data_IF_718150154092
#
_entry.id   IF_718150154092
#
_cell.length_a   1.000
_cell.length_b   1.000
_cell.length_c   1.000
_cell.angle_alpha   90.00
_cell.angle_beta   90.00
_cell.angle_gamma   90.00
#
_symmetry.space_group_name_H-M   'P 1'
#
loop_
_entity.id
_entity.type
_entity.pdbx_description
1 polymer ?
#
# COMPACT_ATOMS: atom_id res chain seq x y z
N UNK A 1 -2.38 5.44 20.39
CA UNK A 1 -2.70 4.11 20.54
C UNK A 1 -3.90 3.88 19.65
N UNK A 2 -3.75 2.53 18.34
CA UNK A 2 -4.99 2.14 17.99
C UNK A 2 -5.82 1.12 18.99
N UNK A 3 -7.49 1.35 19.16
CA UNK A 3 -8.01 0.62 20.04
C UNK A 3 -9.35 -0.35 19.00
N UNK A 4 -8.97 -1.41 19.13
CA UNK A 4 -9.05 -2.82 18.54
C UNK A 4 -10.36 -3.71 19.30
N UNK A 5 -11.45 -2.54 20.05
CA UNK A 5 -12.65 -2.43 20.66
C UNK A 5 -13.68 -3.19 19.80
N UNK A 6 -14.34 -4.05 20.38
CA UNK A 6 -15.46 -5.26 19.27
C UNK A 6 -14.85 -6.10 18.79
N UNK A 7 -13.49 -5.98 18.42
CA UNK A 7 -13.32 -7.71 17.42
C UNK A 7 -12.85 -8.86 18.38
N UNK A 8 -13.47 -9.79 17.87
CA UNK A 8 -13.61 -11.59 18.46
C UNK A 8 -12.49 -11.94 18.23
N UNK A 9 -11.11 -11.12 17.61
CA UNK A 9 -9.65 -11.81 17.33
C UNK A 9 -8.64 -10.70 18.23
N UNK A 10 -7.44 -10.57 18.73
CA UNK A 10 -6.71 -10.38 19.63
C UNK A 10 -6.16 -9.72 18.44
N UNK A 11 -5.64 -8.57 19.19
CA UNK A 11 -4.72 -7.21 18.47
C UNK A 11 -3.74 -7.91 17.72
N UNK A 12 -3.13 -8.55 17.94
CA UNK A 12 -1.82 -8.95 17.13
C UNK A 12 -2.30 -9.95 15.71
N UNK A 13 -3.32 -11.08 15.58
CA UNK A 13 -3.65 -11.09 14.81
C UNK A 13 -4.67 -10.50 13.89
N UNK A 14 -5.07 -9.33 14.17
CA UNK A 14 -5.30 -8.44 13.27
C UNK A 14 -4.74 -7.29 12.70
N UNK A 15 -3.51 -7.27 13.41
CA UNK A 15 -2.11 -6.24 13.09
C UNK A 15 -1.09 -7.15 11.91
N UNK A 16 -1.15 -8.51 12.21
CA UNK A 16 -0.34 -9.21 11.12
C UNK A 16 -1.18 -9.49 10.26
N UNK A 17 -2.74 -9.95 10.19
CA UNK A 17 -3.52 -10.12 9.08
C UNK A 17 -3.16 -8.90 8.02
N UNK A 18 -3.46 -7.51 8.74
CA UNK A 18 -3.25 -6.39 7.72
C UNK A 18 -1.93 -5.88 6.98
N UNK A 19 -0.90 -6.20 8.13
CA UNK A 19 0.61 -6.00 7.36
C UNK A 19 0.67 -6.63 6.39
N UNK A 20 0.16 -8.21 6.91
CA UNK A 20 1.03 -9.21 5.90
C UNK A 20 -0.16 -8.71 4.04
N UNK A 21 -1.30 -8.18 4.12
CA UNK A 21 -2.55 -7.57 3.00
C UNK A 21 -1.85 -6.49 2.36
N UNK A 22 -1.16 -5.69 3.40
CA UNK A 22 -0.46 -3.95 3.34
C UNK A 22 0.89 -4.68 2.36
N UNK A 23 2.11 -5.37 2.60
CA UNK A 23 3.22 -5.56 2.52
C UNK A 23 3.31 -6.32 1.52
N UNK A 24 2.41 -7.28 1.26
CA UNK A 24 2.28 -8.60 0.23
C UNK A 24 1.29 -8.12 -1.08
N UNK A 25 1.82 -8.61 -2.26
CA UNK A 25 0.34 -8.63 -3.28
C UNK A 25 -0.63 -9.99 -3.12
N UNK A 26 -1.51 -10.17 -2.15
CA UNK A 26 -2.01 -11.00 -1.88
C UNK A 26 -3.37 -10.81 -1.80
N UNK A 27 -4.35 -11.47 -2.52
CA UNK A 27 -5.79 -11.75 -2.35
C UNK A 27 -6.57 -11.61 -0.74
N UNK A 28 -7.34 -11.27 -0.36
CA UNK A 28 -8.03 -11.56 0.98
C UNK A 28 -7.90 -13.30 0.85
N UNK A 29 -8.39 -13.64 0.08
CA UNK A 29 -8.52 -15.44 -0.14
C UNK A 29 -6.92 -15.69 0.17
N UNK A 30 -5.77 -15.84 -0.41
CA UNK A 30 -4.49 -15.75 -0.28
C UNK A 30 -4.41 -15.73 1.55
N UNK A 31 -4.45 -14.31 1.78
CA UNK A 31 -4.40 -14.44 3.36
C UNK A 31 -5.61 -15.03 4.18
N UNK A 32 -6.77 -15.48 3.59
CA UNK A 32 -7.79 -16.23 4.70
C UNK A 32 -6.57 -17.91 4.72
N UNK A 33 -6.37 -17.76 3.59
CA UNK A 33 -5.47 -19.56 3.76
C UNK A 33 -4.24 -19.50 4.42
N UNK A 34 -3.69 -17.82 4.55
CA UNK A 34 -2.41 -17.93 5.24
C UNK A 34 -2.69 -17.98 6.72
N UNK A 35 -4.05 -17.65 7.20
CA UNK A 35 -4.20 -17.11 8.66
C UNK A 35 -4.89 -18.81 8.93
N UNK A 36 -5.46 -19.61 7.84
CA UNK A 36 -6.35 -20.70 8.09
C UNK A 36 -5.19 -21.77 8.97
N UNK A 37 -4.07 -22.32 7.73
CA UNK A 37 -2.63 -22.27 8.01
C UNK A 37 -1.70 -22.60 9.47
N UNK A 38 -2.06 -20.92 10.05
CA UNK A 38 -1.77 -21.20 11.16
C UNK A 38 -2.59 -21.29 12.29
N UNK A 39 -4.10 -21.80 12.20
CA UNK A 39 -5.09 -21.91 12.99
C UNK A 39 -5.44 -20.68 13.63
N UNK A 40 -6.06 -19.65 12.52
CA UNK A 40 -6.69 -18.38 12.73
C UNK A 40 -8.46 -18.72 11.85
N UNK A 41 -8.83 -18.82 12.05
CA UNK A 41 -10.56 -18.97 11.11
C UNK A 41 -11.12 -17.64 10.98
N UNK A 42 -10.63 -16.69 9.80
CA UNK A 42 -11.37 -15.78 9.37
C UNK A 42 -11.76 -15.75 7.44
N UNK A 43 -13.14 -15.32 7.83
CA UNK A 43 -13.37 -14.92 6.12
C UNK A 43 -13.30 -13.76 6.11
N UNK A 44 -13.13 -13.34 4.43
CA UNK A 44 -12.72 -12.41 3.97
C UNK A 44 -13.63 -11.20 4.04
N UNK A 45 -14.79 -11.20 4.98
CA UNK A 45 -15.47 -10.43 5.29
C UNK A 45 -14.93 -9.81 6.51
N UNK A 46 -14.63 -10.40 7.22
CA UNK A 46 -13.87 -9.91 8.42
C UNK A 46 -12.32 -9.74 8.13
N UNK A 47 -11.74 -9.76 7.30
CA UNK A 47 -10.32 -9.37 6.76
C UNK A 47 -10.36 -7.82 5.72
N UNK A 48 -11.75 -7.93 5.45
CA UNK A 48 -11.98 -6.28 4.36
C UNK A 48 -12.04 -5.38 5.56
N UNK A 49 -13.15 -5.89 6.67
CA UNK A 49 -13.15 -5.04 7.22
C UNK A 49 -12.00 -4.38 8.34
N UNK A 50 -11.06 -5.26 8.17
CA UNK A 50 -9.95 -5.13 8.78
C UNK A 50 -9.21 -4.07 8.28
N UNK A 51 -8.89 -4.14 7.05
CA UNK A 51 -8.20 -3.39 5.81
C UNK A 51 -8.93 -1.73 5.98
N UNK A 52 -10.50 -2.19 6.05
CA UNK A 52 -10.77 -0.83 6.33
C UNK A 52 -11.01 -0.45 7.27
N UNK A 53 -10.72 -0.46 8.23
CA UNK A 53 -10.83 0.30 9.79
C UNK A 53 -9.97 0.48 10.15
N UNK A 54 -8.49 -0.61 9.74
CA UNK A 54 -6.95 -0.09 10.52
C UNK A 54 -6.09 0.73 9.71
N UNK A 55 -6.43 0.20 8.45
CA UNK A 55 -5.10 1.03 7.65
C UNK A 55 -4.95 2.36 7.60
N UNK A 56 -6.61 2.95 7.33
CA UNK A 56 -6.17 4.20 7.86
C UNK A 56 -5.11 5.06 9.30
N UNK A 57 -5.79 4.17 10.49
CA UNK A 57 -4.97 4.33 11.53
C UNK A 57 -3.87 3.74 11.52
N UNK A 58 -3.48 3.26 11.07
CA UNK A 58 -2.14 2.43 10.63
C UNK A 58 -0.83 3.72 10.20
N UNK A 59 -1.71 4.04 8.95
CA UNK A 59 -1.19 5.59 7.86
C UNK A 59 -1.02 6.72 9.07
N UNK A 60 -1.90 6.99 9.84
CA UNK A 60 -1.63 7.99 10.87
C UNK A 60 -0.48 7.47 11.79
N UNK A 61 -0.44 6.30 12.57
CA UNK A 61 0.86 5.98 13.21
C UNK A 61 2.07 5.60 12.24
N UNK A 62 2.04 5.26 11.22
CA UNK A 62 3.36 5.20 10.54
C UNK A 62 3.85 7.21 9.66
N UNK A 63 2.67 7.66 9.74
CA UNK A 63 3.03 8.93 9.98
C UNK A 63 4.20 9.71 10.98
N UNK A 64 3.64 9.14 11.77
CA UNK A 64 4.90 9.68 12.88
C UNK A 64 6.37 8.88 13.35
N UNK A 65 6.64 7.81 12.42
CA UNK A 65 7.54 7.09 12.73
C UNK A 65 8.43 7.04 11.69
N UNK A 66 9.32 8.28 11.34
CA UNK A 66 10.70 8.22 9.97
C UNK A 66 11.33 7.33 10.37
N UNK A 67 11.29 6.46 9.21
CA UNK A 67 11.95 5.62 8.86
C UNK A 67 13.35 6.24 7.77
N UNK A 68 14.62 6.01 7.99
CA UNK A 68 15.39 6.29 6.57
C UNK A 68 14.76 4.91 5.36
N UNK A 69 14.14 5.20 4.22
CA UNK A 69 14.07 4.50 3.30
C UNK A 69 15.17 4.92 2.20
N UNK A 70 15.34 3.61 1.19
CA UNK A 70 16.39 3.84 0.19
C UNK A 70 15.60 4.63 -1.27
N UNK A 71 16.28 5.02 -1.99
CA UNK A 71 15.63 6.12 -2.82
C UNK A 71 15.75 5.41 -4.56
N UNK A 72 15.46 3.77 -4.17
CA UNK A 72 14.92 3.31 -5.14
C UNK A 72 13.90 2.57 -4.50
N UNK A 73 12.59 3.14 -5.39
CA UNK A 73 10.83 2.96 -4.82
C UNK A 73 10.37 1.56 -5.90
N UNK A 74 9.75 0.78 -5.56
CA UNK A 74 8.94 -0.08 -5.96
C UNK A 74 7.17 0.25 -5.82
N UNK A 75 6.38 0.92 -6.68
CA UNK A 75 5.10 1.27 -6.81
C UNK A 75 4.21 0.40 -7.70
N UNK A 76 3.44 -0.14 -6.34
CA UNK A 76 1.94 -0.93 -6.65
C UNK A 76 0.38 -0.13 -6.63
N UNK A 77 -0.25 -0.93 -6.86
CA UNK A 77 -1.53 -0.93 -6.59
C UNK A 77 -2.62 -2.36 -6.52
N UNK A 78 -3.34 -2.57 -5.31
CA UNK A 78 -4.21 -3.64 -5.26
C UNK A 78 -5.20 -3.44 -5.13
N UNK A 79 -6.65 -3.89 -5.48
CA UNK A 79 -7.76 -3.74 -5.49
C UNK A 79 -8.31 -4.22 -4.71
N UNK A 80 -9.31 -3.47 -3.56
CA UNK A 80 -10.17 -4.03 -2.78
C UNK A 80 -12.05 -3.91 -3.01
N UNK A 81 -12.67 -4.48 -2.82
CA UNK A 81 -14.21 -4.44 -2.90
C UNK A 81 -14.62 -3.91 -2.23
N UNK A 82 -15.85 -3.61 -1.54
CA UNK A 82 -16.45 -3.26 -0.07
C UNK A 82 -17.60 -2.49 -0.53
N UNK A 83 -18.47 -3.41 0.09
CA UNK A 83 -19.69 -3.40 0.31
C UNK A 83 -20.45 -2.88 -1.19
N UNK A 84 -19.97 -4.04 -2.44
CA UNK A 84 -20.00 -3.49 -3.67
C UNK A 84 -19.22 -2.30 -4.44
N UNK A 85 -18.36 -1.71 -3.71
CA UNK A 85 -17.54 -0.64 -4.77
C UNK A 85 -15.99 -1.31 -4.16
N UNK A 86 -15.46 -0.84 -5.32
CA UNK A 86 -14.30 -0.59 -5.49
C UNK A 86 -13.28 -0.01 -5.08
N UNK A 87 -12.45 -0.36 -3.81
CA UNK A 87 -10.84 0.99 -3.18
C UNK A 87 -10.07 0.06 -4.08
N UNK A 88 -8.88 0.96 -3.97
CA UNK A 88 -7.35 0.97 -4.19
C UNK A 88 -6.77 1.24 -3.29
N UNK A 89 -5.50 0.49 -2.82
CA UNK A 89 -4.52 0.61 -2.02
C UNK A 89 -3.62 0.31 -2.79
N UNK A 90 -2.27 1.90 -3.10
CA UNK A 90 -0.97 2.46 -3.25
C UNK A 90 -0.24 2.17 -2.21
N UNK A 91 0.63 1.11 -2.79
CA UNK A 91 1.72 0.87 -1.85
C UNK A 91 3.33 1.19 -2.67
N UNK A 92 4.20 1.70 -1.92
CA UNK A 92 5.29 1.55 -1.77
C UNK A 92 6.72 1.25 -1.35
N UNK A 93 7.41 0.40 -1.44
CA UNK A 93 8.74 -0.06 -1.06
C UNK A 93 10.00 0.18 -1.87
N UNK A 94 10.98 0.39 -1.13
CA UNK A 94 12.41 0.19 -1.08
C UNK A 94 13.36 -0.82 -1.78
N UNK A 95 13.56 -0.52 -2.18
CA UNK A 95 14.71 -1.72 -2.58
C UNK A 95 15.15 -3.05 -1.63
N UNK A 96 15.51 -2.50 -0.50
CA UNK A 96 15.51 -3.66 0.55
C UNK A 96 13.89 -3.99 1.30
N UNK A 97 12.84 -3.22 0.79
CA UNK A 97 11.66 -4.35 1.15
C UNK A 97 11.01 -3.35 2.40
N UNK A 98 11.37 -2.08 2.74
CA UNK A 98 10.70 -1.34 3.72
C UNK A 98 10.13 -0.48 3.05
N UNK A 99 8.88 -0.68 3.67
CA UNK A 99 7.78 0.34 3.77
C UNK A 99 8.18 2.00 3.12
N UNK A 100 7.86 2.24 2.08
CA UNK A 100 8.09 3.80 2.17
C UNK A 100 6.59 4.46 2.39
N UNK A 101 5.59 4.15 1.86
CA UNK A 101 4.11 4.66 1.84
C UNK A 101 2.97 3.94 1.20
N UNK A 102 2.15 3.99 2.14
CA UNK A 102 0.81 3.43 1.87
C UNK A 102 -0.61 4.38 1.49
N UNK A 103 -1.50 4.51 0.74
CA UNK A 103 -2.80 4.79 0.68
C UNK A 103 -3.67 4.07 0.26
N UNK A 104 -5.11 3.97 0.99
CA UNK A 104 -5.82 3.49 0.22
C UNK A 104 -6.96 5.09 -0.01
N UNK A 105 -7.28 4.43 -1.19
CA UNK A 105 -8.42 5.86 -2.00
C UNK A 105 -9.61 4.60 -2.83
N UNK A 106 -10.62 5.51 -2.99
CA UNK A 106 -11.54 5.39 -3.96
C UNK A 106 -11.42 5.08 -5.23
N UNK A 107 -10.72 5.92 -5.80
CA UNK A 107 -10.76 5.97 -7.39
C UNK A 107 -8.67 5.67 -7.61
N UNK A 108 -8.67 4.82 -9.10
CA UNK A 108 -7.55 4.74 -9.52
C UNK A 108 -7.52 5.32 -11.06
N UNK A 109 -6.64 6.30 -10.48
CA UNK A 109 -6.54 7.21 -11.64
C UNK A 109 -4.82 7.74 -11.51
N UNK A 110 -4.47 8.96 -12.44
CA UNK A 110 -4.00 9.81 -12.21
C UNK A 110 -3.79 10.40 -11.29
N UNK A 111 -4.83 11.22 -10.88
CA UNK A 111 -4.85 11.89 -10.06
C UNK A 111 -4.83 11.52 -8.30
N UNK A 112 -5.03 9.98 -8.54
CA UNK A 112 -4.75 8.97 -7.12
C UNK A 112 -3.58 8.79 -6.84
N UNK A 113 -2.76 8.50 -7.73
CA UNK A 113 -1.55 7.98 -8.17
C UNK A 113 -0.35 8.71 -7.69
N UNK A 114 -0.64 10.13 -8.52
CA UNK A 114 0.29 11.33 -8.38
C UNK A 114 -0.49 12.04 -6.43
N UNK A 115 -1.04 12.28 -6.20
CA UNK A 115 -1.54 12.49 -4.16
C UNK A 115 -0.64 11.35 -3.71
N UNK A 116 -0.76 10.15 -4.14
CA UNK A 116 -0.13 9.11 -3.40
C UNK A 116 2.01 9.14 -3.47
N UNK A 117 2.24 9.54 -4.50
CA UNK A 117 3.67 10.12 -4.78
C UNK A 117 3.96 11.33 -4.36
N UNK A 118 2.93 12.32 -3.86
CA UNK A 118 3.45 13.78 -3.46
C UNK A 118 3.00 13.32 -1.73
N UNK A 119 2.43 12.82 -1.40
CA UNK A 119 2.78 12.16 0.11
C UNK A 119 4.08 11.38 0.21
N UNK A 120 4.16 10.71 -0.20
CA UNK A 120 5.37 9.81 0.00
C UNK A 120 6.80 10.26 -0.52
N UNK A 121 6.97 11.14 -1.01
CA UNK A 121 8.15 11.88 -1.39
C UNK A 121 7.82 12.97 -0.50
N UNK A 122 7.14 14.03 0.16
CA UNK A 122 6.97 14.72 1.04
C UNK A 122 7.45 14.02 2.41
N UNK A 123 7.46 13.05 2.38
CA UNK A 123 7.95 11.59 3.37
C UNK A 123 9.47 11.37 3.64
N UNK A 124 9.79 11.27 2.70
CA UNK A 124 10.98 10.58 2.18
C UNK A 124 12.12 11.49 1.48
N UNK A 125 11.73 12.22 0.74
CA UNK A 125 12.38 13.32 -0.23
C UNK A 125 12.23 12.25 -1.57
N UNK A 126 12.54 13.15 -3.07
CA UNK A 126 12.17 12.33 -4.31
C UNK A 126 13.16 11.27 -4.30
N UNK A 127 12.66 10.35 -4.88
CA UNK A 127 13.60 8.65 -5.14
C UNK A 127 14.34 9.44 -6.20
N UNK A 128 15.17 8.31 -6.55
CA UNK A 128 15.95 8.19 -7.75
C UNK A 128 15.51 7.88 -8.79
N UNK A 129 14.49 6.41 -8.54
CA UNK A 129 14.00 5.17 -9.34
C UNK A 129 12.76 4.58 -9.37
N UNK A 130 11.97 5.14 -9.85
CA UNK A 130 10.53 4.07 -9.05
C UNK A 130 9.94 3.20 -10.05
N UNK A 131 9.71 1.85 -10.03
CA UNK A 131 9.37 0.52 -10.32
C UNK A 131 8.38 0.44 -10.66
N UNK A 132 7.17 0.35 -11.68
CA UNK A 132 5.92 0.28 -11.92
C UNK A 132 5.66 -0.94 -12.86
N UNK A 133 4.42 -1.76 -12.64
CA UNK A 133 3.90 -2.44 -13.69
C UNK A 133 3.86 -1.74 -14.96
N UNK A 134 3.12 -2.22 -16.02
CA UNK A 134 2.62 -1.37 -17.18
C UNK A 134 1.50 -0.10 -17.02
N UNK A 135 1.43 -0.16 -15.65
CA UNK A 135 0.22 0.99 -15.67
C UNK A 135 0.71 2.73 -15.98
N UNK A 136 -0.71 2.85 -17.16
CA UNK A 136 -0.54 3.38 -17.49
C UNK A 136 -0.85 5.27 -16.34
N UNK A 137 -1.98 4.79 -15.39
CA UNK A 137 -1.77 6.01 -14.32
C UNK A 137 -1.01 6.10 -13.48
N UNK A 138 0.19 5.46 -13.21
CA UNK A 138 1.20 5.45 -12.54
C UNK A 138 2.47 6.26 -13.37
N UNK A 139 2.44 5.48 -14.97
CA UNK A 139 3.29 6.25 -15.65
C UNK A 139 3.27 7.83 -15.66
N UNK A 140 1.69 8.44 -15.77
CA UNK A 140 1.37 9.85 -15.98
C UNK A 140 1.49 10.29 -14.82
N UNK A 141 1.26 9.80 -13.71
CA UNK A 141 1.54 10.28 -12.37
C UNK A 141 2.91 10.82 -12.02
N UNK A 142 4.00 9.95 -12.69
CA UNK A 142 5.19 10.16 -12.18
C UNK A 142 5.73 11.60 -13.25
N UNK A 143 5.22 11.22 -14.69
CA UNK A 143 5.21 12.06 -15.36
C UNK A 143 5.54 13.70 -15.25
N UNK A 144 4.10 13.44 -14.45
CA UNK A 144 3.35 14.90 -14.24
C UNK A 144 3.99 15.63 -12.88
N UNK A 145 4.54 14.20 -11.60
CA UNK A 145 5.28 14.85 -10.62
C UNK A 145 6.70 15.32 -11.54
N UNK A 146 7.07 14.45 -12.55
CA UNK A 146 8.70 15.60 -12.93
C UNK A 146 8.36 16.69 -13.20
N UNK A 147 7.81 16.90 -14.26
CA UNK A 147 7.23 18.54 -14.98
C UNK A 147 6.45 19.37 -13.81
N UNK A 148 6.11 19.35 -12.77
CA UNK A 148 5.51 20.28 -12.27
C UNK A 148 6.89 20.79 -10.66
N UNK A 149 7.57 19.57 -10.67
CA UNK A 149 8.21 19.99 -9.43
C UNK A 149 10.07 20.03 -10.26
N UNK A 150 9.96 20.18 -11.64
CA UNK A 150 11.32 20.19 -11.66
C UNK A 150 12.28 18.88 -11.78
N UNK A 151 11.47 17.73 -11.19
CA UNK A 151 12.38 16.47 -10.85
C UNK A 151 12.95 15.60 -12.16
N UNK A 152 13.45 14.60 -11.63
CA UNK A 152 14.37 13.86 -12.82
C UNK A 152 13.82 12.07 -12.44
N UNK A 153 13.53 11.68 -11.78
CA UNK A 153 12.51 10.51 -11.26
C UNK A 153 12.58 9.69 -12.60
N UNK A 154 13.20 8.60 -12.23
CA UNK A 154 13.32 7.12 -13.61
C UNK A 154 12.62 6.50 -13.10
N UNK A 155 11.54 6.79 -14.59
CA UNK A 155 10.85 5.11 -14.26
C UNK A 155 10.98 4.21 -14.97
N UNK A 156 10.97 3.00 -14.10
CA UNK A 156 11.26 1.53 -14.85
C UNK A 156 10.05 0.72 -14.94
N UNK A 157 9.72 0.16 -15.66
CA UNK A 157 8.50 -0.65 -16.33
C UNK A 157 8.82 -1.65 -16.30
N UNK A 158 8.44 -2.68 -15.57
CA UNK A 158 8.40 -4.38 -15.53
C UNK A 158 7.48 -5.01 -15.95
N UNK A 159 7.24 -6.24 -16.52
CA UNK A 159 5.52 -7.23 -16.82
C UNK A 159 4.98 -7.44 -15.74
N UNK A 160 6.08 -8.20 -14.52
CA UNK A 160 5.24 -8.42 -13.39
C UNK A 160 6.25 -7.63 -12.54
N UNK A 161 4.78 -6.45 -11.50
CA UNK A 161 6.18 -6.09 -10.48
C UNK A 161 5.71 -7.66 -9.23
N UNK A 162 7.24 -8.06 -8.81
CA UNK A 162 7.00 -8.19 -7.44
C UNK A 162 7.28 -7.47 -5.91
N UNK A 163 6.63 -7.06 -5.06
CA UNK A 163 6.88 -6.29 -3.84
C UNK A 163 7.26 -7.24 -2.86
N UNK A 164 6.93 -8.59 -2.81
CA UNK A 164 7.28 -9.23 -1.60
C UNK A 164 9.07 -9.83 -1.41
#
# INVERSE_FOLDING_TARGET
MIEFKGSHFEREVILWGVRWYVAYPISYRQLEEKMDARGVEGDHSTLNRWVLKYVPLLEAQFRTRKRPVGTSWRLDETYVRIKGAWKYLYRAVDKAGATVDFLLTARRDRKAALRFLRKAVERHGVPRTITIDKSGANTAAIVSYNAEQDADVEIRQVKYLNIG
#
